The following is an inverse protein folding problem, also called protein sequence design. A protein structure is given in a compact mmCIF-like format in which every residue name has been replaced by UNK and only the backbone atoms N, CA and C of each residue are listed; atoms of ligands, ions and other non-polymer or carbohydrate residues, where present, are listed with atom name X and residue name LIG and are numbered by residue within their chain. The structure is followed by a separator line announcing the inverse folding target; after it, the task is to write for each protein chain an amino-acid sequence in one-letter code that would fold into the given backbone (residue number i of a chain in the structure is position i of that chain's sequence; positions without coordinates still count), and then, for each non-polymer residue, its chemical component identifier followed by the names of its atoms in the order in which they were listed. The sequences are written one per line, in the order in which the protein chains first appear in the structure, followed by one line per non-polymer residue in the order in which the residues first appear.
data_IF_771862176689
#
_entry.id   IF_771862176689
#
_cell.length_a   1.000
_cell.length_b   1.000
_cell.length_c   1.000
_cell.angle_alpha   90.00
_cell.angle_beta   90.00
_cell.angle_gamma   90.00
#
_symmetry.space_group_name_H-M   'P 1'
#
loop_
_entity.id
_entity.type
_entity.pdbx_description
1 polymer ?
#
# COMPACT_ATOMS: atom_id res chain seq x y z
N UNK A 1 -21.12 -14.17 1.44
CA UNK A 1 -20.33 -13.24 0.91
C UNK A 1 -18.96 -12.66 1.58
N UNK A 2 -18.38 -13.00 2.41
CA UNK A 2 -17.22 -13.23 3.18
C UNK A 2 -16.17 -12.73 2.73
N UNK A 3 -15.52 -11.77 1.79
CA UNK A 3 -14.15 -11.83 0.71
C UNK A 3 -13.43 -10.90 1.72
N UNK A 4 -12.72 -11.43 3.01
CA UNK A 4 -11.67 -11.27 3.27
C UNK A 4 -10.35 -10.11 2.47
N UNK A 5 -10.18 -9.03 2.71
CA UNK A 5 -9.27 -8.52 1.59
C UNK A 5 -7.74 -9.19 1.72
N UNK A 6 -6.82 -9.06 1.01
CA UNK A 6 -5.03 -9.28 1.22
C UNK A 6 -4.84 -8.22 2.29
N UNK A 7 -3.98 -8.40 3.44
CA UNK A 7 -3.20 -7.54 4.06
C UNK A 7 -2.06 -6.63 2.99
N UNK A 8 -2.18 -5.62 3.29
CA UNK A 8 -1.29 -4.65 2.44
C UNK A 8 0.07 -5.10 2.51
N UNK A 9 0.72 -5.02 1.28
CA UNK A 9 2.17 -4.95 1.43
C UNK A 9 3.10 -3.74 1.79
N UNK A 10 4.19 -3.67 1.90
CA UNK A 10 4.85 -2.39 2.42
C UNK A 10 4.68 -0.99 1.24
N UNK A 11 4.74 -1.46 -0.41
CA UNK A 11 4.28 -0.41 -1.24
C UNK A 11 3.07 -0.06 -1.17
N UNK A 12 1.73 -0.81 -0.52
CA UNK A 12 0.87 -0.28 -0.62
C UNK A 12 0.63 0.36 0.76
N UNK A 13 1.34 0.29 1.78
CA UNK A 13 1.58 0.93 3.00
C UNK A 13 1.72 2.12 2.56
N UNK A 14 3.19 2.64 1.77
CA UNK A 14 3.35 3.65 1.22
C UNK A 14 2.70 3.94 0.52
N UNK A 15 1.80 4.14 -1.00
CA UNK A 15 0.80 4.17 -1.62
C UNK A 15 -0.34 5.25 -0.65
N UNK A 16 -1.12 4.73 -0.15
CA UNK A 16 -2.00 5.05 0.96
C UNK A 16 -1.87 5.99 1.90
N UNK A 17 -0.11 6.30 2.62
CA UNK A 17 0.64 7.61 3.29
C UNK A 17 0.81 8.50 1.98
N UNK A 18 1.25 8.18 0.86
CA UNK A 18 1.43 9.09 0.12
C UNK A 18 0.36 9.97 -0.46
N UNK A 19 -0.74 8.99 -1.08
CA UNK A 19 -2.13 9.62 -1.32
C UNK A 19 -2.69 10.31 -0.04
N UNK A 20 -2.79 9.81 1.48
CA UNK A 20 -3.07 11.16 2.77
C UNK A 20 -2.08 12.24 2.51
N UNK A 21 -0.77 12.18 2.38
CA UNK A 21 0.05 13.48 2.37
C UNK A 21 -0.37 14.00 1.33
N UNK A 22 -1.01 13.75 -0.13
CA UNK A 22 -1.60 14.44 -1.16
C UNK A 22 -2.48 15.52 -0.63
N UNK A 23 -3.33 14.54 -0.09
CA UNK A 23 -5.09 15.45 0.18
C UNK A 23 -4.81 16.06 1.68
N UNK A 24 -3.52 16.11 2.94
CA UNK A 24 -3.11 16.90 3.73
C UNK A 24 -2.45 18.11 3.01
N UNK A 25 -2.01 18.29 1.80
CA UNK A 25 -1.50 19.55 1.41
C UNK A 25 0.18 19.10 1.45
N UNK A 26 0.88 18.20 2.23
CA UNK A 26 2.00 17.95 2.42
C UNK A 26 2.68 17.55 1.34
N UNK A 27 2.37 17.07 -0.03
CA UNK A 27 2.95 17.07 -1.40
C UNK A 27 2.06 17.97 -2.19
N UNK A 28 3.36 18.29 -2.98
CA UNK A 28 2.65 19.23 -3.96
C UNK A 28 2.49 17.87 -5.38
N UNK A 29 1.11 18.35 -6.15
CA UNK A 29 0.98 17.27 -7.03
C UNK A 29 0.11 18.03 -7.99
N UNK A 30 0.68 18.32 -9.48
CA UNK A 30 0.19 19.12 -10.11
C UNK A 30 -0.72 18.73 -11.77
N UNK A 31 0.06 17.12 -11.16
CA UNK A 31 -0.41 16.25 -12.55
C UNK A 31 -1.96 15.87 -12.28
N UNK A 32 -2.30 15.02 -13.32
CA UNK A 32 -3.58 14.49 -13.53
C UNK A 32 -3.99 13.48 -12.48
N UNK A 33 -5.00 13.36 -11.67
CA UNK A 33 -5.52 12.96 -10.76
C UNK A 33 -6.41 11.56 -10.63
N UNK A 34 -5.92 10.75 -12.11
CA UNK A 34 -6.18 9.23 -12.79
C UNK A 34 -5.15 8.18 -12.06
N UNK A 35 -5.59 7.32 -11.89
CA UNK A 35 -4.87 5.78 -11.38
C UNK A 35 -3.91 5.69 -11.89
N UNK A 36 -3.74 5.97 -13.58
CA UNK A 36 -2.67 5.70 -13.85
C UNK A 36 -0.99 6.52 -13.73
N UNK A 37 -1.48 8.09 -13.78
CA UNK A 37 -0.58 8.54 -13.69
C UNK A 37 -0.23 8.56 -12.24
N UNK A 38 -0.77 8.89 -11.36
CA UNK A 38 -0.58 8.61 -9.59
C UNK A 38 0.24 7.17 -9.62
N UNK A 39 -0.35 6.08 -10.34
CA UNK A 39 0.65 5.01 -9.42
C UNK A 39 2.35 5.24 -10.26
N UNK A 40 2.10 5.78 -11.38
CA UNK A 40 4.05 5.80 -11.76
C UNK A 40 4.49 7.29 -10.95
N UNK A 41 3.79 7.70 -10.68
CA UNK A 41 4.87 8.66 -9.55
C UNK A 41 4.76 8.39 -8.42
N UNK A 42 4.27 7.78 -7.70
CA UNK A 42 4.37 6.84 -6.64
C UNK A 42 5.30 5.61 -6.81
N UNK A 43 5.40 5.37 -7.60
CA UNK A 43 6.36 3.97 -8.24
C UNK A 43 7.73 4.65 -8.13
N UNK A 44 7.79 5.61 -8.73
CA UNK A 44 8.96 6.57 -8.58
C UNK A 44 9.39 6.95 -7.54
N UNK A 45 8.34 7.67 -6.77
CA UNK A 45 9.06 7.97 -5.61
C UNK A 45 9.05 6.59 -4.41
N UNK A 46 8.84 5.69 -4.26
CA UNK A 46 8.95 4.52 -3.97
C UNK A 46 10.61 3.93 -4.08
N UNK A 47 10.81 4.14 -5.25
CA UNK A 47 11.76 3.74 -5.64
C UNK A 47 13.31 4.53 -5.37
N UNK A 48 13.01 5.99 -5.48
CA UNK A 48 13.94 6.91 -5.15
C UNK A 48 14.14 7.40 -3.75
N UNK A 49 13.43 6.78 -2.72
CA UNK A 49 13.04 6.57 -1.15
C UNK A 49 14.40 6.03 -0.43
N UNK A 50 15.27 6.49 0.45
CA UNK A 50 15.81 5.63 0.89
C UNK A 50 15.33 4.20 1.73
N UNK A 51 16.49 3.44 1.77
CA UNK A 51 15.84 2.03 2.23
C UNK A 51 15.62 2.33 3.68
N UNK A 52 16.13 3.40 4.83
CA UNK A 52 15.82 3.46 6.33
C UNK A 52 14.41 3.80 5.87
N UNK A 53 13.54 4.45 5.35
CA UNK A 53 12.29 5.24 5.26
C UNK A 53 11.51 4.04 4.49
N UNK A 54 11.90 3.15 4.10
CA UNK A 54 11.07 1.89 3.01
C UNK A 54 11.13 1.12 4.44
N UNK A 55 12.35 1.11 5.41
CA UNK A 55 11.85 -0.06 6.47
C UNK A 55 10.65 0.60 7.62
N UNK A 56 10.32 1.84 7.72
CA UNK A 56 9.25 2.62 8.25
C UNK A 56 7.82 1.40 7.60
N UNK A 57 7.61 1.69 6.38
CA UNK A 57 6.42 0.79 5.73
C UNK A 57 6.57 -0.99 5.72
N UNK A 58 7.93 -1.13 5.85
CA UNK A 58 8.45 -2.74 6.15
C UNK A 58 7.55 -3.40 7.36
N UNK A 59 8.23 -2.83 8.16
CA UNK A 59 7.02 -2.75 9.65
C UNK A 59 5.58 -2.48 9.89
N UNK A 60 5.57 -1.75 9.27
CA UNK A 60 4.17 -1.37 9.09
C UNK A 60 3.40 -2.46 8.67
N UNK A 61 3.55 -2.81 7.04
CA UNK A 61 3.74 -4.30 6.62
C UNK A 61 3.09 -5.05 7.84
N UNK A 62 4.45 -5.64 8.35
CA UNK A 62 5.00 -7.34 9.00
C UNK A 62 3.55 -6.53 10.19
N UNK A 63 3.37 -5.49 10.52
CA UNK A 63 2.17 -5.57 11.96
C UNK A 63 0.78 -5.47 11.06
N UNK A 64 0.38 -5.11 10.21
CA UNK A 64 -0.98 -4.89 9.24
C UNK A 64 -1.07 -6.64 9.18
N UNK A 65 -0.07 -7.71 8.45
CA UNK A 65 -0.08 -9.09 8.20
C UNK A 65 -0.13 -9.61 10.15
N UNK A 66 0.40 -9.29 10.65
CA UNK A 66 0.44 -10.22 12.05
C UNK A 66 -1.34 -9.75 12.58
N UNK A 67 -1.78 -8.75 12.28
CA UNK A 67 -2.66 -7.87 12.73
C UNK A 67 -3.96 -8.61 12.14
N UNK A 68 -4.14 -9.30 10.59
CA UNK A 68 -4.09 -9.74 9.92
C UNK A 68 -5.19 -11.10 10.12
N UNK A 69 -3.72 -11.84 10.71
CA UNK A 69 -3.61 -13.27 10.69
C UNK A 69 -4.65 -13.37 11.95
N UNK A 70 -4.07 -12.55 13.30
CA UNK A 70 -5.06 -12.56 14.60
C UNK A 70 -6.55 -12.45 14.16
N UNK A 71 -7.12 -11.47 13.21
CA UNK A 71 -8.28 -11.07 13.27
C UNK A 71 -8.86 -12.50 12.30
N UNK A 72 -8.54 -12.81 11.61
CA UNK A 72 -8.78 -14.06 10.31
C UNK A 72 -7.81 -14.99 10.59
N UNK A 73 -8.19 -15.87 11.87
CA UNK A 73 -7.41 -17.19 12.11
C UNK A 73 -8.15 -17.67 10.77
N UNK A 74 -6.41 -18.75 9.78
CA UNK A 74 -7.25 -19.91 9.00
C UNK A 74 -7.57 -18.73 7.33
N UNK A 75 -7.10 -17.76 7.27
CA UNK A 75 -7.09 -16.92 6.40
C UNK A 75 -6.18 -17.36 5.40
N UNK A 76 -6.46 -17.84 4.12
CA UNK A 76 -5.70 -18.62 3.35
C UNK A 76 -5.94 -17.54 1.42
N UNK A 77 -5.10 -17.53 1.06
CA UNK A 77 -4.91 -16.58 -0.47
C UNK A 77 -5.29 -17.56 -1.43
N UNK A 78 -6.68 -17.29 -1.86
CA UNK A 78 -7.18 -18.27 -2.94
C UNK A 78 -7.61 -17.04 -4.49
N UNK A 79 -6.24 -17.21 -4.83
CA UNK A 79 -6.82 -15.84 -6.42
C UNK A 79 -7.86 -16.70 -7.43
N UNK A 80 -8.65 -15.75 -7.46
CA UNK A 80 -9.94 -16.31 -8.68
C UNK A 80 -9.14 -16.54 -9.76
N UNK A 81 -8.72 -17.74 -10.43
CA UNK A 81 -8.33 -18.18 -11.51
C UNK A 81 -9.18 -16.46 -12.85
N UNK A 82 -8.51 -16.14 -13.51
CA UNK A 82 -8.86 -15.53 -14.78
C UNK A 82 -9.11 -16.54 -16.06
N UNK A 83 -10.51 -16.66 -15.75
CA UNK A 83 -10.66 -17.27 -17.27
C UNK A 83 -10.40 -16.52 -18.61
#
# INVERSE_FOLDING_TARGET
PDYVPRPPNPFICFRQDWLRRLERGEIAYSGPRDQRTMSFRISHDWREMPEQEKGKFRREALQRKKAHAAKYPGYKFAPRQKE
#
